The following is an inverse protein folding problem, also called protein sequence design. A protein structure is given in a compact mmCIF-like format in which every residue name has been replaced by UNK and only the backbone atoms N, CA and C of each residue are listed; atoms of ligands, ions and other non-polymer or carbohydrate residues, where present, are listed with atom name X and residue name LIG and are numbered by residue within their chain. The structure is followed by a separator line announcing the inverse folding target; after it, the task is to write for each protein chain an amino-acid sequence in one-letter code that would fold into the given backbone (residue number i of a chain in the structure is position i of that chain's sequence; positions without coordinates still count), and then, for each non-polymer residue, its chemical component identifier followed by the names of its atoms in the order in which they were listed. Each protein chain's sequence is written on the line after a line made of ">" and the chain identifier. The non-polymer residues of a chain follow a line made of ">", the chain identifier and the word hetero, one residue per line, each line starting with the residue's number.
data_IF_132650357932
#
_entry.id   IF_132650357932
#
_cell.length_a   1.000
_cell.length_b   1.000
_cell.length_c   1.000
_cell.angle_alpha   90.00
_cell.angle_beta   90.00
_cell.angle_gamma   90.00
#
_symmetry.space_group_name_H-M   'P 1'
#
loop_
_entity.id
_entity.type
_entity.pdbx_description
1 polymer ?
#
# COMPACT_ATOMS: atom_id res chain seq x y z
N UNK A 1 -3.62 -6.42 -20.37
CA UNK A 1 -3.12 -5.57 -20.04
C UNK A 1 -1.61 -6.52 -19.80
N UNK A 2 -0.72 -6.30 -19.86
CA UNK A 2 0.31 -7.13 -19.37
C UNK A 2 0.35 -6.77 -18.19
N UNK A 3 0.89 -8.54 -17.25
CA UNK A 3 1.18 -8.56 -16.17
C UNK A 3 2.40 -7.63 -16.18
N UNK A 4 2.63 -6.59 -14.62
CA UNK A 4 3.77 -6.35 -14.02
C UNK A 4 4.67 -7.24 -13.83
N UNK A 5 6.22 -6.89 -14.74
CA UNK A 5 7.09 -7.59 -14.91
C UNK A 5 7.46 -7.99 -13.49
N UNK A 6 8.03 -8.68 -13.12
CA UNK A 6 8.51 -9.55 -11.36
C UNK A 6 9.32 -8.19 -11.08
N UNK A 7 10.48 -7.65 -11.93
CA UNK A 7 11.15 -6.08 -11.48
C UNK A 7 10.12 -4.90 -11.41
N UNK A 8 9.49 -4.59 -11.64
CA UNK A 8 8.02 -4.22 -11.01
C UNK A 8 7.26 -4.39 -9.90
N UNK A 9 6.97 -5.43 -9.54
CA UNK A 9 6.29 -5.55 -8.38
C UNK A 9 7.50 -5.79 -7.18
N UNK A 10 8.55 -6.19 -7.58
CA UNK A 10 9.54 -5.99 -6.71
C UNK A 10 10.04 -4.42 -6.12
N UNK A 11 9.58 -3.45 -7.16
CA UNK A 11 9.63 -2.10 -6.77
C UNK A 11 8.62 -1.70 -5.69
N UNK A 12 7.26 -2.33 -6.22
CA UNK A 12 6.28 -1.93 -5.54
C UNK A 12 6.61 -2.20 -4.17
N UNK A 13 7.05 -3.65 -3.84
CA UNK A 13 7.25 -4.13 -2.70
C UNK A 13 8.07 -3.16 -2.03
N UNK A 14 9.44 -3.19 -2.26
CA UNK A 14 10.68 -2.31 -2.03
C UNK A 14 10.12 -1.02 -1.30
N UNK A 15 9.59 -0.27 -2.29
CA UNK A 15 8.95 1.25 -2.12
C UNK A 15 8.06 0.98 -0.92
N UNK A 16 6.85 -0.14 -0.86
CA UNK A 16 6.02 -0.41 0.52
C UNK A 16 6.52 -0.54 1.64
N UNK A 17 7.30 -1.60 1.67
CA UNK A 17 8.39 -1.50 3.02
C UNK A 17 9.13 -0.27 3.29
N UNK A 18 9.82 0.45 2.54
CA UNK A 18 10.50 1.64 3.25
C UNK A 18 9.39 2.71 3.72
N UNK A 19 7.80 2.99 3.15
CA UNK A 19 6.94 3.10 3.55
C UNK A 19 6.64 2.97 5.28
N UNK A 20 6.35 1.64 4.97
CA UNK A 20 5.89 1.00 6.44
C UNK A 20 6.94 1.29 7.63
N UNK A 21 8.37 0.97 7.21
CA UNK A 21 9.38 0.90 7.92
C UNK A 21 9.64 2.32 8.86
N UNK A 22 9.61 3.10 7.99
CA UNK A 22 10.36 4.59 7.89
C UNK A 22 9.11 5.32 8.42
N UNK A 23 7.85 5.02 8.52
CA UNK A 23 6.41 5.79 8.44
C UNK A 23 6.49 6.64 7.96
N UNK A 24 6.97 6.59 6.34
CA UNK A 24 6.90 8.38 5.98
C UNK A 24 6.22 7.93 4.59
N UNK A 25 5.10 8.91 3.96
CA UNK A 25 4.86 8.83 2.90
C UNK A 25 5.57 9.50 1.50
N UNK A 26 6.95 9.97 1.36
CA UNK A 26 7.64 10.61 0.53
C UNK A 26 8.26 9.40 0.15
N UNK A 27 8.59 8.08 1.41
CA UNK A 27 8.93 7.07 0.63
C UNK A 27 7.84 6.44 -0.76
N UNK A 28 6.25 6.67 -0.75
CA UNK A 28 5.45 6.49 -2.01
C UNK A 28 6.26 6.53 -3.26
N UNK A 29 6.85 5.31 -3.76
CA UNK A 29 7.27 5.36 -5.30
C UNK A 29 5.91 5.56 -6.45
N UNK A 30 6.28 6.11 -7.78
CA UNK A 30 5.19 5.61 -8.73
C UNK A 30 4.71 4.77 -8.84
N UNK A 31 5.84 3.48 -9.05
CA UNK A 31 4.71 2.63 -9.08
C UNK A 31 4.24 1.84 -8.22
N UNK A 32 4.38 2.36 -6.61
CA UNK A 32 3.29 1.95 -6.23
C UNK A 32 2.14 2.65 -5.83
N UNK A 33 2.33 4.08 -5.88
CA UNK A 33 0.95 5.01 -6.24
C UNK A 33 0.66 4.28 -7.37
N UNK A 34 0.90 3.98 -8.94
CA UNK A 34 0.01 3.52 -9.64
C UNK A 34 -0.60 2.45 -9.43
N UNK A 35 -0.35 1.08 -8.83
CA UNK A 35 -0.55 0.06 -8.44
C UNK A 35 -1.33 0.07 -7.27
N UNK A 36 -1.16 1.29 -6.31
CA UNK A 36 -2.29 1.61 -5.45
C UNK A 36 -3.24 1.93 -6.07
N UNK A 37 -3.47 3.02 -7.13
CA UNK A 37 -4.43 3.71 -7.60
C UNK A 37 -5.72 2.38 -8.87
N UNK A 38 -4.52 1.80 -9.39
CA UNK A 38 -5.20 1.05 -10.51
C UNK A 38 -5.60 -0.67 -9.87
N UNK A 39 -5.12 -0.73 -8.86
CA UNK A 39 -5.48 -2.62 -8.35
C UNK A 39 -5.82 -2.69 -6.98
N UNK A 40 -5.70 -1.31 -6.15
CA UNK A 40 -6.04 -1.24 -4.66
C UNK A 40 -7.78 -0.27 -4.67
N UNK A 41 -8.47 -0.49 -3.69
CA UNK A 41 -9.62 0.82 -3.76
C UNK A 41 -9.35 1.94 -3.40
N UNK A 42 -7.51 2.43 -3.32
CA UNK A 42 -7.22 3.91 -3.33
C UNK A 42 -7.62 4.54 -4.90
N UNK A 43 -8.86 5.10 -4.23
CA UNK A 43 -9.48 6.15 -5.35
C UNK A 43 -9.32 7.69 -4.89
N UNK A 44 -7.61 8.14 -5.38
CA UNK A 44 -6.70 8.97 -5.85
C UNK A 44 -7.36 10.05 -6.93
N UNK A 45 -8.12 11.07 -7.09
CA UNK A 45 -8.36 12.13 -7.90
C UNK A 45 -7.00 12.71 -7.92
N UNK A 46 -5.98 12.35 -7.09
CA UNK A 46 -5.03 13.27 -6.65
C UNK A 46 -3.65 13.07 -7.85
N UNK A 47 -2.85 13.95 -7.47
CA UNK A 47 -0.94 13.43 -8.28
C UNK A 47 -0.46 12.93 -7.26
N UNK A 48 0.63 12.31 -7.39
CA UNK A 48 1.85 11.29 -6.90
C UNK A 48 1.98 12.68 -5.44
N UNK A 49 2.64 13.86 -5.92
CA UNK A 49 2.91 14.64 -4.92
C UNK A 49 1.68 15.16 -3.89
N UNK A 50 0.14 14.98 -4.47
CA UNK A 50 -0.71 15.06 -3.10
C UNK A 50 -1.43 14.19 -2.99
N UNK A 51 -0.73 12.88 -3.16
CA UNK A 51 -1.81 11.93 -2.52
C UNK A 51 -0.26 11.44 -1.42
N UNK A 52 1.29 11.76 -1.87
CA UNK A 52 2.14 11.94 -0.59
C UNK A 52 1.48 12.74 0.98
N UNK A 53 1.18 14.07 -0.13
CA UNK A 53 0.66 15.01 1.32
C UNK A 53 -0.59 14.60 1.94
N UNK A 54 -1.43 14.29 1.36
CA UNK A 54 -2.13 13.13 2.13
C UNK A 54 -2.10 12.61 3.32
N UNK A 55 -0.92 11.84 2.97
CA UNK A 55 -0.52 10.92 4.00
C UNK A 55 0.35 11.36 4.80
N UNK A 56 1.10 12.35 4.91
CA UNK A 56 2.23 13.48 5.70
C UNK A 56 1.99 13.19 6.96
N UNK A 57 3.03 13.04 8.03
CA UNK A 57 3.22 13.26 9.54
C UNK A 57 2.06 12.24 10.22
N UNK A 58 1.10 12.72 10.81
CA UNK A 58 -0.39 12.00 11.59
C UNK A 58 -0.99 11.25 10.50
N UNK A 59 -1.01 11.45 9.56
CA UNK A 59 -2.10 10.75 8.57
C UNK A 59 -1.24 9.51 8.16
N UNK A 60 0.16 9.45 8.60
CA UNK A 60 0.86 7.83 7.80
C UNK A 60 0.04 6.84 8.33
N UNK A 61 -0.42 7.00 9.65
CA UNK A 61 -1.26 6.07 10.67
C UNK A 61 -2.44 5.66 9.51
N UNK A 62 -3.28 6.59 9.18
CA UNK A 62 -4.31 6.15 8.74
C UNK A 62 -3.98 5.68 6.72
N UNK A 63 -2.91 5.74 6.12
CA UNK A 63 -2.26 4.78 5.05
C UNK A 63 -2.20 3.03 5.82
N UNK A 64 -1.50 3.35 6.90
CA UNK A 64 -1.24 1.66 7.44
C UNK A 64 -2.17 1.13 7.38
N UNK A 65 -2.78 1.31 8.52
CA UNK A 65 -4.67 1.38 8.71
C UNK A 65 -5.15 0.36 7.51
N UNK A 66 -5.35 1.13 6.30
CA UNK A 66 -6.10 0.54 5.48
C UNK A 66 -4.99 -0.95 4.82
N UNK A 67 -4.21 -1.22 5.11
CA UNK A 67 -2.99 -2.48 4.62
C UNK A 67 -3.00 -3.77 6.14
N UNK A 68 -3.59 -3.12 7.37
CA UNK A 68 -3.72 -4.05 8.41
C UNK A 68 -4.88 -4.71 8.68
N UNK A 69 -4.98 -6.00 8.43
CA UNK A 69 -5.93 -7.28 8.57
C UNK A 69 -6.81 -7.34 9.36
N UNK A 70 -6.40 -6.24 10.78
CA UNK A 70 -7.51 -5.82 12.15
C UNK A 70 -8.04 -4.98 12.10
N UNK A 71 -7.35 -4.29 11.15
CA UNK A 71 -8.53 -3.05 11.26
C UNK A 71 -9.99 -2.59 10.18
N UNK A 72 -10.52 -2.27 10.93
CA UNK A 72 -12.13 -2.35 10.02
C UNK A 72 -11.67 -0.77 8.95
N UNK A 73 -11.20 -0.26 9.00
CA UNK A 73 -10.04 0.37 7.80
C UNK A 73 -9.82 -0.11 6.56
N UNK A 74 -9.53 -1.64 6.64
CA UNK A 74 -8.90 -2.22 5.77
C UNK A 74 -9.86 -2.52 4.47
N UNK A 75 -9.27 -1.93 3.84
CA UNK A 75 -9.92 -1.44 2.02
C UNK A 75 -9.99 -2.88 1.51
N UNK A 76 -8.98 -4.08 1.96
CA UNK A 76 -8.64 -5.04 1.04
C UNK A 76 -9.41 -6.14 1.36
N UNK A 77 -10.27 -6.22 2.35
CA UNK A 77 -11.42 -7.07 1.73
C UNK A 77 -12.38 -6.97 1.24
N UNK A 78 -12.24 -5.66 0.43
CA UNK A 78 -13.39 -5.08 -0.32
C UNK A 78 -12.78 -5.09 -2.39
N UNK A 79 -11.38 -5.24 -2.50
CA UNK A 79 -10.83 -5.20 -3.67
C UNK A 79 -11.30 -5.55 -4.45
N UNK A 80 -11.65 -5.06 -5.77
CA UNK A 80 -12.66 -5.07 -7.07
C UNK A 80 -11.75 -6.58 -7.75
N UNK A 81 -12.28 -7.29 -8.29
CA UNK A 81 -11.85 -8.59 -9.11
C UNK A 81 -10.48 -8.76 -10.26
N UNK A 82 -10.02 -6.98 -10.24
CA UNK A 82 -9.13 -6.90 -11.16
C UNK A 82 -7.70 -7.36 -10.40
N UNK A 83 -7.95 -7.09 -9.03
CA UNK A 83 -7.13 -7.41 -7.97
C UNK A 83 -6.43 -8.38 -8.19
N UNK A 84 -7.61 -10.13 -8.77
CA UNK A 84 -7.04 -11.05 -8.75
C UNK A 84 -5.67 -11.50 -9.32
N UNK A 85 -5.28 -10.78 -10.07
CA UNK A 85 -4.11 -10.54 -11.01
C UNK A 85 -2.95 -10.17 -10.09
N UNK A 86 -2.82 -9.12 -9.03
CA UNK A 86 -1.88 -9.29 -8.45
C UNK A 86 -2.06 -9.64 -7.15
N UNK A 87 -3.44 -10.33 -6.42
CA UNK A 87 -2.98 -11.39 -5.17
C UNK A 87 -2.44 -11.52 -4.07
N UNK A 88 -1.24 -12.29 -5.04
CA UNK A 88 -0.07 -12.88 -4.23
C UNK A 88 0.79 -10.85 -4.04
N UNK A 89 0.69 -10.02 -4.59
CA UNK A 89 1.89 -9.16 -4.20
C UNK A 89 1.07 -8.40 -3.59
N UNK A 90 -0.29 -7.87 -3.39
CA UNK A 90 -1.29 -7.63 -2.81
C UNK A 90 -1.41 -7.98 -1.00
N UNK A 91 -1.49 -9.49 -1.44
CA UNK A 91 -1.19 -10.25 -0.30
C UNK A 91 0.36 -9.82 0.51
N UNK A 92 1.55 -10.18 0.14
CA UNK A 92 2.45 -9.45 0.22
C UNK A 92 2.67 -8.14 0.98
N UNK A 93 2.16 -7.45 0.33
CA UNK A 93 1.83 -5.75 1.38
C UNK A 93 0.91 -5.88 2.17
N UNK A 94 0.29 -6.92 2.88
CA UNK A 94 -0.99 -6.95 3.58
C UNK A 94 0.08 -8.17 4.75
N UNK A 95 0.62 -8.70 4.57
CA UNK A 95 0.94 -9.78 5.02
C UNK A 95 2.56 -8.68 5.99
N UNK A 96 3.37 -8.09 5.30
CA UNK A 96 4.12 -7.25 5.84
C UNK A 96 3.75 -6.07 7.07
N UNK A 97 3.02 -5.33 6.35
CA UNK A 97 2.27 -4.41 7.57
C UNK A 97 1.41 -4.67 8.47
N UNK A 98 0.82 -5.65 8.49
CA UNK A 98 0.61 -6.55 9.47
C UNK A 98 1.33 -7.13 11.01
N UNK A 99 2.38 -7.96 10.07
CA UNK A 99 3.45 -8.09 11.21
C UNK A 99 4.30 -7.06 11.56
N UNK A 100 4.52 -6.00 11.01
CA UNK A 100 4.94 -4.67 12.02
C UNK A 100 3.97 -4.05 12.70
N UNK A 101 2.93 -3.77 12.56
CA UNK A 101 1.70 -3.68 12.94
C UNK A 101 1.65 -3.91 14.64
N UNK A 102 2.09 -5.44 15.14
CA UNK A 102 1.94 -6.35 15.75
C UNK A 102 2.89 -5.71 16.89
N UNK A 103 4.68 -5.75 16.24
CA UNK A 103 5.62 -5.16 17.73
C UNK A 103 5.47 -3.64 17.60
N UNK A 104 4.54 -3.10 17.36
CA UNK A 104 4.16 -1.93 17.89
C UNK A 104 3.35 -1.72 19.39
N UNK A 105 3.09 -2.50 19.77
CA UNK A 105 1.92 -2.87 20.86
C UNK A 105 2.75 -3.70 21.72
N UNK A 106 3.99 -3.50 21.63
CA UNK A 106 5.42 -4.20 23.24
C UNK A 106 5.55 -2.82 23.42
#
# INVERSE_FOLDING_TARGET
>A
MCPLKAQQQKKVLNSFRRVVDMRNSRFISEELYNHLNLNCNFSSHFSLEAFRDAYEGDHIQEFLKRFDRRSPKSQWLEAPKISTEFADLNRGLIDYASSRSHDLNQ
#
